data_IF_578589620063
#
_entry.id   IF_578589620063
#
_cell.length_a   1.000
_cell.length_b   1.000
_cell.length_c   1.000
_cell.angle_alpha   90.00
_cell.angle_beta   90.00
_cell.angle_gamma   90.00
#
_symmetry.space_group_name_H-M   'P 1'
#
loop_
_entity.id
_entity.type
_entity.pdbx_description
1 polymer ?
#
# COMPACT_ATOMS: atom_id res chain seq x y z
N UNK A 1 -2.09 21.79 -5.47
CA UNK A 1 -0.74 21.07 -5.38
C UNK A 1 -0.81 20.41 -4.35
N UNK A 2 -0.34 18.71 -4.48
CA UNK A 2 -0.54 17.85 -3.22
C UNK A 2 0.44 18.10 -2.23
N UNK A 3 0.31 18.03 -0.94
CA UNK A 3 1.28 18.38 -0.08
C UNK A 3 1.38 17.20 0.91
N UNK A 4 2.02 17.25 2.09
CA UNK A 4 2.02 15.66 3.09
C UNK A 4 1.18 16.69 4.00
N UNK A 5 0.28 15.91 4.88
CA UNK A 5 -0.91 15.62 5.28
C UNK A 5 -2.31 15.72 4.75
N UNK A 6 -2.67 15.91 3.01
CA UNK A 6 -3.64 16.02 2.16
C UNK A 6 -4.01 14.78 2.54
N UNK A 7 -5.89 14.84 2.75
CA UNK A 7 -6.83 13.51 2.79
C UNK A 7 -7.07 13.73 1.45
N UNK A 8 -8.19 12.73 1.04
CA UNK A 8 -8.22 12.46 -0.61
C UNK A 8 -9.28 10.98 -0.34
N UNK A 9 -10.58 10.76 -1.07
CA UNK A 9 -10.97 10.11 -1.65
C UNK A 9 -10.63 9.06 -2.19
N UNK A 10 -11.13 7.98 -1.75
CA UNK A 10 -10.72 6.57 -3.18
C UNK A 10 -12.11 6.03 -3.21
N UNK A 11 -12.93 6.10 -4.22
CA UNK A 11 -13.60 5.77 -4.33
C UNK A 11 -13.44 3.78 -5.03
N UNK A 12 -13.86 3.28 -4.36
CA UNK A 12 -14.12 2.11 -4.54
C UNK A 12 -14.89 1.47 -5.51
N UNK A 13 -14.69 0.52 -6.24
CA UNK A 13 -15.51 -0.70 -7.47
C UNK A 13 -17.10 -0.73 -7.36
N UNK A 14 -17.35 -0.80 -5.66
CA UNK A 14 -19.26 -0.79 -5.79
C UNK A 14 -19.42 0.75 -5.41
N UNK A 15 -19.05 1.74 -5.69
CA UNK A 15 -19.24 3.42 -5.22
C UNK A 15 -19.13 3.94 -3.91
N UNK A 16 -18.70 3.02 -2.92
CA UNK A 16 -18.33 3.44 -1.59
C UNK A 16 -17.27 3.83 -1.69
N UNK A 17 -16.70 5.00 -0.77
CA UNK A 17 -15.68 5.44 -0.96
C UNK A 17 -14.73 5.43 0.54
N UNK A 18 -13.15 5.42 0.56
CA UNK A 18 -12.40 5.13 1.45
C UNK A 18 -11.89 6.55 1.12
N UNK A 19 -11.22 7.00 2.92
CA UNK A 19 -9.89 8.38 2.66
C UNK A 19 -8.46 7.95 3.00
N UNK A 20 -7.81 8.20 2.13
CA UNK A 20 -6.53 8.10 2.00
C UNK A 20 -5.69 9.36 2.25
N UNK A 21 -4.66 9.30 3.30
CA UNK A 21 -3.69 10.38 3.90
C UNK A 21 -2.34 10.43 3.08
N UNK A 22 -1.82 11.75 2.86
CA UNK A 22 -0.24 11.47 2.33
C UNK A 22 0.47 12.29 3.60
N UNK A 23 0.78 11.13 3.60
CA UNK A 23 1.87 10.77 4.99
C UNK A 23 3.29 11.32 4.95
N UNK A 24 3.58 10.69 3.91
CA UNK A 24 5.19 11.03 3.89
C UNK A 24 5.92 11.34 2.33
N UNK A 25 6.95 11.80 2.22
CA UNK A 25 7.72 11.60 0.57
C UNK A 25 8.85 10.77 0.73
N UNK A 26 8.88 9.65 0.33
CA UNK A 26 10.42 9.24 -0.02
C UNK A 26 11.26 10.14 -1.22
N UNK A 27 12.08 10.46 -0.45
CA UNK A 27 12.74 10.75 -2.12
C UNK A 27 13.49 9.72 -3.28
N UNK A 28 13.63 8.25 -2.82
CA UNK A 28 13.19 7.26 -3.83
C UNK A 28 12.33 6.54 -4.43
N UNK A 29 11.27 6.24 -3.54
CA UNK A 29 9.78 5.44 -4.09
C UNK A 29 8.90 6.59 -4.09
N UNK A 30 9.00 8.21 -3.19
CA UNK A 30 7.80 8.63 -3.67
C UNK A 30 6.73 8.78 -2.79
N UNK A 31 5.52 9.16 -2.86
CA UNK A 31 4.68 9.25 -1.53
C UNK A 31 4.26 7.94 -1.30
N UNK A 32 4.24 8.15 0.26
CA UNK A 32 3.73 7.35 1.29
C UNK A 32 1.94 7.99 1.59
N UNK A 33 1.40 6.59 1.50
CA UNK A 33 0.23 7.23 1.90
C UNK A 33 -0.43 5.93 2.95
N UNK A 34 -1.73 6.37 3.55
CA UNK A 34 -2.35 5.40 4.68
C UNK A 34 -3.95 5.34 4.52
N UNK A 35 -4.37 4.39 4.37
CA UNK A 35 -5.99 4.59 4.19
C UNK A 35 -6.85 4.45 5.62
N UNK A 36 -7.69 4.63 5.83
CA UNK A 36 -8.34 4.97 7.32
C UNK A 36 -9.05 3.59 7.24
N UNK A 37 -9.54 3.32 7.90
CA UNK A 37 -10.17 1.82 8.33
C UNK A 37 -11.89 2.43 8.45
N UNK A 38 -12.13 2.96 7.40
CA UNK A 38 -13.54 3.26 7.45
C UNK A 38 -13.57 3.51 5.69
N UNK A 39 -14.87 3.22 5.77
CA UNK A 39 -15.99 3.18 4.33
C UNK A 39 -17.19 3.15 4.09
N UNK A 40 -17.73 4.19 3.80
CA UNK A 40 -19.06 4.51 3.43
C UNK A 40 -19.57 5.01 2.45
N UNK A 41 -20.76 5.25 2.11
CA UNK A 41 -21.43 6.20 1.05
C UNK A 41 -20.75 7.33 0.73
N UNK A 42 -20.48 8.14 0.00
CA UNK A 42 -19.97 9.45 -0.22
C UNK A 42 -20.76 10.58 0.05
N UNK A 43 -22.06 10.61 0.59
CA UNK A 43 -23.02 11.68 1.08
C UNK A 43 -22.80 11.11 2.54
N UNK A 44 -22.30 10.29 3.03
CA UNK A 44 -22.32 10.25 4.48
C UNK A 44 -20.95 9.95 5.08
N UNK A 45 -20.04 10.32 4.00
CA UNK A 45 -18.54 10.44 4.55
C UNK A 45 -18.20 11.30 5.79
N UNK A 46 -17.41 11.37 6.90
CA UNK A 46 -17.21 11.85 7.66
C UNK A 46 -15.60 11.59 7.91
N UNK A 47 -15.14 12.98 7.82
CA UNK A 47 -13.42 12.18 7.99
C UNK A 47 -12.83 12.45 9.64
N UNK A 48 -13.65 12.99 10.45
CA UNK A 48 -13.42 12.58 11.78
C UNK A 48 -13.33 11.20 12.05
N UNK A 49 -14.73 10.77 11.81
CA UNK A 49 -15.10 9.62 12.30
C UNK A 49 -13.97 8.51 11.56
N UNK A 50 -13.70 9.01 10.10
CA UNK A 50 -12.30 7.92 9.55
C UNK A 50 -10.95 8.03 10.41
N UNK A 51 -10.74 9.50 11.58
CA UNK A 51 -9.66 9.74 11.97
C UNK A 51 -10.02 9.05 13.15
N UNK A 52 -11.03 8.48 13.78
CA UNK A 52 -11.14 8.18 14.81
C UNK A 52 -10.80 6.25 14.83
N UNK A 53 -11.43 5.96 13.58
CA UNK A 53 -11.18 4.57 13.83
C UNK A 53 -9.70 3.88 13.33
N UNK A 54 -8.69 5.00 12.61
CA UNK A 54 -7.32 4.58 12.38
C UNK A 54 -7.08 4.15 11.26
N UNK A 55 -5.80 3.95 11.24
CA UNK A 55 -5.15 2.78 9.59
C UNK A 55 -6.03 1.83 9.58
N UNK A 56 -5.77 1.53 8.34
CA UNK A 56 -5.98 0.17 7.89
C UNK A 56 -5.27 -0.89 7.39
N UNK A 57 -3.94 -0.26 7.16
CA UNK A 57 -2.70 -0.93 7.28
C UNK A 57 -1.35 0.36 7.00
N UNK A 58 -0.39 -0.61 7.48
CA UNK A 58 0.78 0.27 7.32
C UNK A 58 1.30 0.98 6.36
N UNK A 59 1.83 2.13 6.34
CA UNK A 59 2.53 3.18 5.31
C UNK A 59 2.73 2.31 3.72
N UNK A 60 2.01 2.60 2.75
CA UNK A 60 2.11 2.00 1.52
C UNK A 60 3.02 3.32 0.25
N UNK A 61 3.75 2.92 -0.87
CA UNK A 61 4.01 3.68 -1.47
C UNK A 61 2.88 3.79 -2.73
N UNK A 62 2.27 4.64 -3.40
CA UNK A 62 1.68 5.17 -5.00
C UNK A 62 2.12 5.83 -5.40
N UNK A 63 1.50 5.96 -6.96
CA UNK A 63 1.43 7.15 -7.58
C UNK A 63 0.41 8.41 -7.23
N UNK A 64 0.59 8.59 -6.25
CA UNK A 64 -0.72 9.75 -5.43
C UNK A 64 -0.58 10.87 -6.26
N UNK A 65 0.43 11.47 -7.16
CA UNK A 65 0.35 12.88 -7.65
C UNK A 65 -0.56 12.50 -8.84
N UNK A 66 0.14 11.31 -9.67
CA UNK A 66 -0.37 10.51 -11.13
C UNK A 66 -2.26 10.27 -10.60
N UNK A 67 -2.54 9.33 -9.96
CA UNK A 67 -4.06 9.11 -9.58
C UNK A 67 -4.86 10.70 -9.50
N UNK A 68 -4.39 11.68 -8.22
CA UNK A 68 -4.91 12.75 -8.30
C UNK A 68 -5.28 13.72 -10.09
N UNK A 69 -3.81 13.54 -10.37
CA UNK A 69 -3.97 14.35 -11.95
C UNK A 69 -5.36 13.58 -12.81
N UNK A 70 -4.95 12.43 -12.58
CA UNK A 70 -5.72 11.83 -13.74
C UNK A 70 -7.77 11.79 -13.19
N UNK A 71 -7.71 12.23 -11.61
CA UNK A 71 -9.18 12.61 -11.67
C UNK A 71 -9.42 11.29 -10.75
N UNK A 72 -8.98 10.13 -10.21
CA UNK A 72 -8.91 8.97 -9.63
C UNK A 72 -9.29 9.34 -8.30
N UNK A 73 -8.86 9.73 -7.81
CA UNK A 73 -8.61 10.71 -6.11
C UNK A 73 -8.91 11.83 -6.26
N UNK A 74 -9.71 12.99 -4.96
CA UNK A 74 -9.56 13.67 -5.10
C UNK A 74 -9.69 14.50 -3.75
N UNK A 75 -8.70 15.22 -3.75
CA UNK A 75 -8.77 16.10 -2.17
C UNK A 75 -9.55 16.61 -1.82
N UNK A 76 -9.91 15.83 -0.34
CA UNK A 76 -11.27 16.65 0.42
C UNK A 76 -10.94 17.23 1.38
N UNK A 77 -9.45 17.59 2.13
CA UNK A 77 -8.97 18.04 3.36
C UNK A 77 -7.59 18.02 3.48
N UNK A 78 -7.51 18.11 4.49
CA UNK A 78 -5.46 18.39 5.24
C UNK A 78 -5.64 17.99 6.89
N UNK A 79 -4.97 16.57 7.67
CA UNK A 79 -4.68 16.73 8.95
C UNK A 79 -3.75 16.54 8.62
N UNK A 80 -2.76 17.08 10.14
CA UNK A 80 -1.36 16.90 10.07
C UNK A 80 -0.52 16.19 10.32
N UNK A 81 0.47 15.55 9.88
CA UNK A 81 1.23 14.75 10.00
C UNK A 81 2.12 14.65 11.47
N UNK A 82 2.17 14.53 12.64
CA UNK A 82 3.15 14.38 13.65
C UNK A 82 3.92 13.55 13.96
N UNK A 83 3.69 12.27 13.86
CA UNK A 83 4.48 11.11 14.35
C UNK A 83 4.50 9.91 13.34
N UNK A 84 5.14 10.35 11.45
CA UNK A 84 5.40 9.76 10.91
C UNK A 84 6.77 9.15 11.59
N UNK A 85 6.76 7.41 11.81
CA UNK A 85 7.82 6.64 11.69
C UNK A 85 7.87 5.70 9.95
N UNK A 86 8.72 5.61 10.02
CA UNK A 86 9.29 5.39 8.43
C UNK A 86 9.18 3.97 8.60
N UNK A 87 8.19 2.71 7.90
CA UNK A 87 8.23 1.61 8.43
C UNK A 87 9.50 1.00 7.91
N UNK A 88 9.33 -0.37 8.17
CA UNK A 88 10.29 -1.68 7.45
C UNK A 88 9.53 -2.47 6.73
N UNK A 89 10.10 -2.76 5.21
CA UNK A 89 9.27 -3.53 4.34
C UNK A 89 10.27 -4.57 4.12
N UNK A 90 9.17 -5.54 3.57
CA UNK A 90 10.06 -7.01 2.84
C UNK A 90 10.17 -6.68 1.40
N UNK A 91 10.94 -7.06 0.64
CA UNK A 91 11.41 -7.66 -0.74
C UNK A 91 12.17 -9.16 -0.94
N UNK A 92 12.06 -9.63 -2.07
CA UNK A 92 12.45 -10.54 -2.73
C UNK A 92 13.16 -10.00 -3.61
N UNK A 93 13.89 -11.36 -4.07
CA UNK A 93 14.46 -11.42 -5.23
C UNK A 93 13.94 -13.22 -5.66
N UNK A 94 12.91 -13.26 -6.81
CA UNK A 94 12.01 -14.10 -7.42
C UNK A 94 12.65 -14.86 -8.76
N UNK A 95 11.97 -15.71 -9.10
CA UNK A 95 12.17 -16.65 -10.45
C UNK A 95 10.92 -15.84 -11.08
N UNK A 96 10.45 -15.66 -12.20
CA UNK A 96 9.32 -15.15 -12.62
C UNK A 96 9.00 -16.20 -13.48
N UNK A 97 9.62 -17.45 -13.90
CA UNK A 97 8.80 -18.55 -14.84
C UNK A 97 8.65 -19.39 -13.76
N UNK A 98 9.16 -19.31 -12.60
CA UNK A 98 8.37 -20.64 -11.67
C UNK A 98 8.04 -19.74 -10.80
N UNK A 99 7.82 -18.76 -10.29
CA UNK A 99 7.58 -17.99 -9.02
C UNK A 99 7.89 -18.57 -7.84
N UNK A 100 9.07 -19.02 -7.84
CA UNK A 100 10.13 -19.34 -6.38
C UNK A 100 10.50 -17.86 -5.96
N UNK A 101 10.52 -17.80 -4.58
CA UNK A 101 11.43 -17.10 -4.03
C UNK A 101 12.58 -17.45 -3.68
N UNK A 102 13.87 -16.95 -4.78
CA UNK A 102 15.11 -17.19 -4.24
C UNK A 102 15.70 -16.28 -3.02
N UNK A 103 15.53 -15.51 -2.32
CA UNK A 103 15.76 -14.82 -1.38
C UNK A 103 14.92 -12.87 -0.77
N UNK A 104 14.93 -13.30 0.66
CA UNK A 104 14.21 -12.00 0.69
C UNK A 104 14.79 -10.75 1.84
N UNK A 105 14.64 -10.19 1.25
CA UNK A 105 15.77 -8.89 2.37
C UNK A 105 14.48 -7.59 3.05
N UNK A 106 15.12 -7.25 3.75
CA UNK A 106 14.45 -6.72 4.76
C UNK A 106 14.87 -5.14 4.45
N UNK A 107 14.21 -3.96 4.03
CA UNK A 107 14.21 -2.61 3.79
C UNK A 107 13.86 -1.64 5.08
N UNK A 108 14.73 -0.84 5.46
CA UNK A 108 14.82 0.02 6.62
C UNK A 108 14.54 1.36 6.18
N UNK A 109 14.19 2.08 4.85
CA UNK A 109 14.82 3.27 4.74
C UNK A 109 15.67 4.01 3.94
N UNK A 110 16.40 2.96 4.21
CA UNK A 110 18.07 3.06 4.10
C UNK A 110 18.57 1.85 3.37
N UNK A 111 18.77 0.93 3.38
CA UNK A 111 19.46 -0.48 3.57
C UNK A 111 18.79 -1.73 3.21
N UNK A 112 18.89 -2.29 2.45
CA UNK A 112 18.32 -3.59 2.29
C UNK A 112 19.25 -4.44 3.12
N UNK A 113 18.93 -5.20 4.08
CA UNK A 113 19.45 -6.49 4.97
C UNK A 113 18.60 -7.60 4.37
N UNK A 114 19.81 -8.69 3.79
CA UNK A 114 19.39 -10.27 3.44
C UNK A 114 18.92 -11.07 4.84
N UNK A 115 17.93 -11.22 4.70
CA UNK A 115 16.92 -11.99 5.50
C UNK A 115 16.89 -13.28 5.91
N UNK A 116 17.24 -14.17 4.30
CA UNK A 116 17.00 -15.83 4.13
C UNK A 116 16.57 -15.98 2.90
N UNK A 117 16.27 -17.07 2.54
CA UNK A 117 15.37 -18.22 1.36
C UNK A 117 14.29 -18.12 1.84
N UNK A 118 13.68 -17.87 3.08
CA UNK A 118 12.47 -17.89 3.43
C UNK A 118 12.06 -17.10 4.14
N UNK A 119 11.06 -16.43 4.55
CA UNK A 119 10.31 -15.64 5.15
C UNK A 119 10.02 -15.76 6.36
N UNK A 120 10.74 -15.30 7.60
CA UNK A 120 10.02 -15.91 8.89
C UNK A 120 8.72 -15.32 9.55
N UNK A 121 7.90 -15.84 10.05
CA UNK A 121 6.51 -15.29 10.31
C UNK A 121 6.54 -13.87 10.67
N UNK A 122 7.94 -13.60 12.02
CA UNK A 122 7.97 -12.15 12.47
C UNK A 122 8.24 -11.54 11.55
N UNK A 123 8.36 -11.37 9.72
CA UNK A 123 8.45 -10.63 8.99
C UNK A 123 7.14 -10.56 7.87
N UNK A 124 5.88 -11.47 8.16
CA UNK A 124 4.89 -11.63 7.10
C UNK A 124 3.87 -10.89 7.71
N UNK A 125 4.07 -10.08 8.70
CA UNK A 125 3.19 -8.90 8.81
C UNK A 125 3.28 -7.32 7.96
N UNK A 126 5.04 -7.59 7.34
CA UNK A 126 5.43 -6.31 6.87
C UNK A 126 5.22 -6.21 5.46
N UNK A 127 5.05 -4.82 4.90
CA UNK A 127 4.50 -4.11 3.66
C UNK A 127 5.16 -4.83 2.79
N UNK A 128 4.69 -5.45 1.66
CA UNK A 128 6.01 -5.55 0.52
C UNK A 128 6.91 -4.13 -0.34
N UNK A 129 7.58 -3.81 -0.23
CA UNK A 129 8.57 -2.72 -0.94
C UNK A 129 8.39 -2.48 -2.67
N UNK A 130 7.23 -1.87 -2.60
CA UNK A 130 6.67 -1.75 -4.35
C UNK A 130 6.18 -0.34 -4.19
N UNK A 131 5.71 0.14 -5.50
CA UNK A 131 5.11 1.54 -6.15
C UNK A 131 3.52 0.54 -6.09
N UNK A 132 2.55 0.59 -5.40
CA UNK A 132 1.32 0.01 -5.40
C UNK A 132 0.62 1.10 -6.71
N UNK A 133 0.12 0.56 -7.86
CA UNK A 133 -0.70 1.26 -8.56
C UNK A 133 -2.26 1.65 -7.87
N UNK A 134 -2.82 2.96 -8.65
CA UNK A 134 -3.95 3.03 -7.39
C UNK A 134 -5.24 2.16 -7.59
N UNK A 135 -5.22 1.16 -8.68
CA UNK A 135 -5.87 0.17 -8.76
C UNK A 135 -5.48 -1.14 -7.76
N UNK A 136 -4.42 -0.99 -7.70
CA UNK A 136 -4.40 -2.06 -6.18
C UNK A 136 -4.15 -1.75 -5.04
N UNK A 137 -4.21 -0.19 -4.99
CA UNK A 137 -5.02 0.18 -3.54
C UNK A 137 -6.33 0.43 -3.40
N UNK A 138 -7.48 0.51 -4.65
CA UNK A 138 -8.47 -0.08 -4.37
C UNK A 138 -8.75 -1.53 -4.17
N UNK A 139 -8.37 -2.30 -4.54
CA UNK A 139 -8.48 -3.95 -4.19
C UNK A 139 -8.06 -4.16 -2.99
N UNK A 140 -7.39 -3.58 -2.52
CA UNK A 140 -6.68 -3.65 -1.19
C UNK A 140 -7.47 -3.23 -0.02
N UNK A 141 -7.64 -1.80 -0.60
CA UNK A 141 -8.74 -1.19 0.49
C UNK A 141 -10.12 -2.66 0.60
N UNK A 142 -10.86 -2.59 -0.94
CA UNK A 142 -11.66 -3.53 -0.66
C UNK A 142 -11.70 -5.24 -0.55
N UNK A 143 -10.38 -5.92 -0.54
CA UNK A 143 -10.27 -7.42 -0.01
C UNK A 143 -10.02 -7.20 1.02
N UNK A 144 -8.85 -6.79 1.89
CA UNK A 144 -7.62 -6.77 2.84
C UNK A 144 -6.71 -7.40 2.49
N UNK A 145 -6.57 -8.11 1.23
CA UNK A 145 -5.32 -9.11 0.33
C UNK A 145 -4.31 -8.26 0.03
N UNK A 146 -2.85 -8.46 0.13
CA UNK A 146 -1.53 -7.82 -0.45
C UNK A 146 -2.15 -8.50 -1.63
N UNK A 147 -2.04 -7.43 -2.73
CA UNK A 147 -1.94 -7.60 -4.19
C UNK A 147 -0.92 -8.54 -4.95
N UNK A 148 -1.20 -9.01 -6.00
CA UNK A 148 -0.60 -10.27 -6.43
C UNK A 148 0.71 -9.30 -7.25
N UNK A 149 1.69 -10.13 -7.58
CA UNK A 149 2.01 -11.83 -6.61
C UNK A 149 2.65 -11.54 -5.14
N UNK A 150 2.63 -10.40 -4.51
CA UNK A 150 3.26 -10.72 -3.21
C UNK A 150 2.73 -11.01 -1.96
N UNK A 151 1.30 -10.81 -2.23
CA UNK A 151 0.55 -11.49 -0.95
C UNK A 151 0.79 -13.10 -0.76
N UNK A 152 1.16 -13.92 -2.76
CA UNK A 152 1.20 -14.96 -2.66
C UNK A 152 2.81 -15.32 -2.21
N UNK A 153 3.25 -14.28 -2.27
CA UNK A 153 5.14 -14.86 -2.28
C UNK A 153 5.56 -14.84 -0.08
N UNK A 154 4.52 -14.10 0.21
CA UNK A 154 4.75 -13.57 1.74
C UNK A 154 4.09 -15.09 2.61
N UNK A 155 3.07 -15.01 1.97
CA UNK A 155 2.68 -16.66 2.41
C UNK A 155 3.15 -18.21 2.11
N UNK A 156 3.68 -18.24 0.55
CA UNK A 156 3.70 -19.47 0.49
C UNK A 156 5.66 -19.48 0.02
N UNK A 157 6.50 -18.20 0.19
CA UNK A 157 7.52 -18.36 -0.26
C UNK A 157 7.44 -18.39 -1.99
N UNK A 158 6.44 -18.04 -2.39
CA UNK A 158 6.34 -18.47 -3.93
C UNK A 158 4.94 -17.94 -4.42
N UNK A 159 4.29 -17.72 -5.74
CA UNK A 159 3.59 -17.13 -6.44
C UNK A 159 3.02 -18.24 -7.94
N UNK A 160 1.90 -18.37 -8.12
CA UNK A 160 1.70 -18.94 -9.31
C UNK A 160 1.96 -17.79 -10.45
N UNK A 161 2.59 -17.95 -11.18
CA UNK A 161 2.82 -17.22 -12.91
C UNK A 161 1.73 -17.67 -13.60
N UNK A 162 0.84 -16.14 -14.03
CA UNK A 162 -0.51 -16.58 -15.05
C UNK A 162 0.05 -17.65 -16.11
N UNK A 163 -0.91 -18.25 -16.69
CA UNK A 163 -0.97 -18.85 -17.26
C UNK A 163 -0.73 -18.37 -18.64
N UNK A 164 0.42 -18.29 -19.43
CA UNK A 164 0.94 -17.37 -20.70
C UNK A 164 0.09 -18.40 -21.46
N UNK A 165 -0.89 -17.67 -22.34
CA UNK A 165 -1.90 -17.71 -23.14
C UNK A 165 -1.25 -17.86 -23.83
N UNK A 166 -0.67 -19.11 -24.58
CA UNK A 166 0.07 -19.23 -26.22
C UNK A 166 -0.94 -18.53 -27.21
#
# INVERSE_FOLDING_TARGET
MIKIGDLFEITLSDHRTAIGHYVYRDNKNGPFIQVFDYIENKQKMNVEDAVKKGYMFPPVITGLKAAIRKGLWIVIGKRPVTDFIYPKFISAHWDDKTGEVKSWFLYNGSNFIKIGSFLDEQYKTLEYLVVWSPIDIISRVETGIIPFPYGEMIRNNKFIPPSSSI
#
